data_IF_315816444973
#
_entry.id   IF_315816444973
#
_cell.length_a   1.000
_cell.length_b   1.000
_cell.length_c   1.000
_cell.angle_alpha   90.00
_cell.angle_beta   90.00
_cell.angle_gamma   90.00
#
_symmetry.space_group_name_H-M   'P 1'
#
loop_
_entity.id
_entity.type
_entity.pdbx_description
1 polymer ?
#
# COMPACT_ATOMS: atom_id res chain seq x y z
N UNK A 1 36.26 39.74 -20.82
CA UNK A 1 35.24 39.06 -20.46
C UNK A 1 33.83 38.72 -20.45
N UNK A 2 33.73 37.73 -21.28
CA UNK A 2 31.74 37.22 -21.17
C UNK A 2 30.98 37.19 -20.03
N UNK A 3 30.22 37.50 -19.76
CA UNK A 3 29.39 37.34 -18.48
C UNK A 3 28.41 36.32 -19.03
N UNK A 4 28.68 34.73 -18.53
CA UNK A 4 27.84 33.58 -18.27
C UNK A 4 26.79 33.77 -18.05
N UNK A 5 25.18 34.24 -18.53
CA UNK A 5 24.01 34.20 -18.06
C UNK A 5 23.74 32.55 -17.32
N UNK A 6 23.69 32.56 -16.57
CA UNK A 6 23.14 31.29 -15.90
C UNK A 6 21.41 30.90 -15.89
N UNK A 7 21.35 30.61 -16.97
CA UNK A 7 19.46 30.81 -16.79
C UNK A 7 19.07 29.19 -15.90
N UNK A 8 18.17 29.61 -14.66
CA UNK A 8 17.93 28.12 -13.85
C UNK A 8 17.27 26.91 -14.76
N UNK A 9 17.47 26.01 -14.44
CA UNK A 9 17.27 24.45 -15.06
C UNK A 9 15.69 24.65 -15.45
N UNK A 10 14.86 24.92 -16.70
CA UNK A 10 13.30 24.51 -17.21
C UNK A 10 13.06 23.34 -16.51
N UNK A 11 12.22 23.69 -15.22
CA UNK A 11 11.48 22.34 -14.59
C UNK A 11 10.65 21.84 -16.11
N UNK A 12 10.84 21.01 -17.25
CA UNK A 12 10.09 20.74 -17.78
C UNK A 12 9.07 19.57 -17.25
N UNK A 13 8.09 19.71 -16.74
CA UNK A 13 6.83 18.92 -16.65
C UNK A 13 6.79 17.95 -17.86
N UNK A 14 6.94 16.89 -17.85
CA UNK A 14 7.20 16.28 -18.96
C UNK A 14 5.16 15.89 -19.02
N UNK A 15 4.68 16.57 -20.28
CA UNK A 15 3.05 16.12 -20.88
C UNK A 15 3.18 14.34 -20.67
N UNK A 16 2.14 14.37 -19.48
CA UNK A 16 2.12 12.36 -19.60
C UNK A 16 3.21 12.49 -18.30
N UNK A 17 2.73 12.65 -17.58
CA UNK A 17 3.79 11.84 -15.91
C UNK A 17 2.14 11.71 -15.42
N UNK A 18 2.57 10.43 -14.94
CA UNK A 18 1.41 9.57 -14.72
C UNK A 18 1.38 9.89 -13.39
N UNK A 19 0.29 10.14 -12.43
CA UNK A 19 0.40 10.76 -11.19
C UNK A 19 0.42 9.68 -10.20
N UNK A 20 1.57 9.90 -9.47
CA UNK A 20 1.82 8.62 -8.48
C UNK A 20 1.46 8.99 -7.17
N UNK A 21 0.62 8.25 -6.49
CA UNK A 21 0.20 8.63 -4.86
C UNK A 21 1.38 7.81 -3.90
N UNK A 22 3.05 7.79 -4.45
CA UNK A 22 3.77 7.42 -3.16
C UNK A 22 5.12 7.54 -4.03
N UNK A 23 6.16 8.38 -3.75
CA UNK A 23 7.65 8.44 -4.40
C UNK A 23 8.38 8.83 -2.92
N UNK A 24 9.73 8.78 -3.30
CA UNK A 24 10.78 9.21 -2.63
C UNK A 24 11.57 10.84 -2.76
N UNK A 25 11.18 11.20 -1.70
CA UNK A 25 11.53 13.03 -1.58
C UNK A 25 13.19 13.15 -2.11
N UNK A 26 13.84 11.91 -1.27
CA UNK A 26 15.56 12.08 -1.45
C UNK A 26 15.91 10.83 -1.98
N UNK A 27 15.05 10.84 -3.09
CA UNK A 27 15.45 9.10 -4.42
C UNK A 27 17.17 9.34 -4.42
N UNK A 28 17.72 10.74 -4.48
CA UNK A 28 18.87 10.66 -5.40
C UNK A 28 19.81 10.38 -4.11
N UNK A 29 19.42 10.36 -3.13
CA UNK A 29 20.67 10.10 -1.79
C UNK A 29 20.87 8.38 -1.83
N UNK A 30 19.61 7.65 -2.24
CA UNK A 30 19.54 6.12 -2.84
C UNK A 30 20.39 5.61 -3.50
N UNK A 31 19.78 6.38 -4.79
CA UNK A 31 20.26 6.22 -6.05
C UNK A 31 22.13 6.73 -6.50
N UNK A 32 22.32 6.83 -5.54
CA UNK A 32 24.36 7.45 -5.91
C UNK A 32 24.65 6.51 -4.77
N UNK A 33 24.24 5.75 -3.73
CA UNK A 33 24.29 4.88 -2.51
C UNK A 33 24.81 3.98 -3.62
N UNK A 34 23.94 3.29 -4.62
CA UNK A 34 24.23 2.30 -5.16
C UNK A 34 25.92 1.78 -5.69
N UNK A 35 26.08 2.45 -5.74
CA UNK A 35 27.88 3.46 -6.18
C UNK A 35 28.87 2.72 -5.18
N UNK A 36 28.53 2.51 -3.85
CA UNK A 36 29.27 1.82 -2.43
C UNK A 36 29.60 2.52 -1.48
N UNK A 37 28.47 3.62 -1.57
CA UNK A 37 28.31 4.64 -0.10
C UNK A 37 26.65 3.90 0.50
N UNK A 38 26.62 3.93 2.08
CA UNK A 38 25.40 3.78 2.94
C UNK A 38 25.07 5.09 3.02
N UNK A 39 23.63 5.08 2.24
CA UNK A 39 23.00 6.58 2.37
C UNK A 39 22.69 6.72 3.71
N UNK A 40 23.38 7.83 4.47
CA UNK A 40 22.47 8.35 5.76
C UNK A 40 21.44 8.96 5.40
N UNK A 41 20.21 8.53 6.94
CA UNK A 41 19.34 9.02 7.24
C UNK A 41 18.24 8.16 6.63
N UNK A 42 16.93 8.55 6.95
CA UNK A 42 15.96 8.03 6.77
C UNK A 42 15.24 8.22 5.16
N UNK A 43 14.67 7.19 4.91
CA UNK A 43 13.69 7.75 3.37
C UNK A 43 12.55 8.40 3.19
N UNK A 44 12.39 9.30 2.45
CA UNK A 44 11.63 10.38 2.63
C UNK A 44 9.95 9.86 2.03
N UNK A 45 9.23 8.90 2.35
CA UNK A 45 8.49 8.48 1.54
C UNK A 45 7.05 9.70 1.48
N UNK A 46 7.00 9.93 0.63
CA UNK A 46 5.71 11.33 0.39
C UNK A 46 4.54 10.21 -0.42
N UNK A 47 3.18 10.93 0.29
CA UNK A 47 2.29 9.90 -0.32
C UNK A 47 1.36 11.39 -0.61
N UNK A 48 0.46 11.16 -1.89
CA UNK A 48 -0.27 12.04 -2.41
C UNK A 48 -1.70 11.05 -2.77
N UNK A 49 -2.55 12.12 -2.37
CA UNK A 49 -4.14 11.21 -2.93
C UNK A 49 -4.24 11.47 -4.13
N UNK A 50 -4.30 10.54 -5.24
CA UNK A 50 -4.75 10.44 -6.54
C UNK A 50 -6.32 10.54 -6.75
N UNK A 51 -6.68 10.87 -7.77
CA UNK A 51 -8.03 11.34 -7.98
C UNK A 51 -9.40 10.18 -8.16
N UNK A 52 -8.18 8.94 -8.48
CA UNK A 52 -9.05 7.61 -8.94
C UNK A 52 -8.90 6.88 -7.39
N UNK A 53 -8.48 7.14 -6.19
CA UNK A 53 -8.47 6.68 -5.07
C UNK A 53 -9.71 7.30 -4.60
N UNK A 54 -10.20 6.13 -3.35
CA UNK A 54 -11.24 6.33 -2.73
C UNK A 54 -10.86 7.58 -1.49
N UNK A 55 -10.86 8.37 -1.25
CA UNK A 55 -10.07 9.76 -0.76
C UNK A 55 -10.24 8.97 0.91
N UNK A 56 -11.37 8.54 1.17
CA UNK A 56 -11.28 8.21 3.19
C UNK A 56 -9.93 6.79 3.11
N UNK A 57 -10.51 6.22 2.12
CA UNK A 57 -9.49 4.91 2.23
C UNK A 57 -8.25 5.17 2.16
N UNK A 58 -7.65 6.11 1.63
CA UNK A 58 -6.01 6.81 1.23
C UNK A 58 -5.75 7.67 2.59
N UNK A 59 -6.89 8.21 2.94
CA UNK A 59 -6.51 9.27 3.87
C UNK A 59 -6.31 8.07 5.19
N UNK A 60 -6.86 7.15 5.85
CA UNK A 60 -6.73 6.33 6.67
C UNK A 60 -5.62 5.39 6.31
N UNK A 61 -5.06 5.54 5.50
CA UNK A 61 -4.00 4.09 5.22
C UNK A 61 -2.98 5.48 5.27
N UNK A 62 -3.31 6.99 5.02
CA UNK A 62 -1.66 7.58 4.82
C UNK A 62 -1.61 7.65 6.48
N UNK A 63 -2.67 8.07 7.08
CA UNK A 63 -2.65 8.45 8.66
C UNK A 63 -2.06 7.48 9.62
N UNK A 64 -2.53 6.36 8.95
CA UNK A 64 -1.48 4.98 9.84
C UNK A 64 -0.17 4.94 9.55
N UNK A 65 0.50 5.45 8.14
CA UNK A 65 1.67 5.37 7.87
C UNK A 65 2.15 6.26 8.46
N UNK A 66 2.15 7.67 8.26
CA UNK A 66 2.64 8.91 9.33
C UNK A 66 2.43 8.65 10.59
N UNK A 67 1.48 8.00 11.56
CA UNK A 67 1.69 7.81 12.96
C UNK A 67 2.98 6.19 13.17
N UNK A 68 3.05 5.75 12.18
CA UNK A 68 3.61 4.46 12.63
C UNK A 68 5.20 4.95 12.09
N UNK A 69 5.21 6.55 10.96
CA UNK A 69 6.78 6.60 11.04
C UNK A 69 7.04 7.39 12.32
N UNK A 70 6.48 8.22 12.78
CA UNK A 70 6.08 9.14 13.63
C UNK A 70 6.89 8.39 15.25
N UNK A 71 6.15 6.79 14.98
CA UNK A 71 6.39 5.88 16.30
C UNK A 71 7.97 5.91 16.13
N UNK A 72 8.85 5.97 14.54
CA UNK A 72 9.79 4.90 14.32
C UNK A 72 9.69 3.51 14.08
N UNK A 73 8.60 3.41 14.04
CA UNK A 73 8.23 1.73 13.54
C UNK A 73 8.42 1.25 12.05
N UNK A 74 8.62 2.19 11.35
CA UNK A 74 8.66 2.14 9.87
C UNK A 74 9.61 1.74 9.26
N UNK A 75 10.10 0.53 8.66
CA UNK A 75 11.81 0.19 8.55
C UNK A 75 11.71 -0.25 7.34
N UNK A 76 12.53 -0.29 5.92
CA UNK A 76 12.18 -1.21 4.65
C UNK A 76 12.82 -1.99 4.84
N UNK A 77 11.53 -3.64 4.51
CA UNK A 77 11.44 -4.92 4.74
C UNK A 77 11.19 -5.34 3.39
N UNK A 78 11.76 -6.71 3.51
CA UNK A 78 11.56 -7.68 2.20
C UNK A 78 9.70 -8.13 2.92
N UNK A 79 8.75 -7.86 1.67
CA UNK A 79 7.21 -8.25 2.66
C UNK A 79 7.73 -9.90 2.99
N UNK A 80 6.70 -10.39 3.80
CA UNK A 80 6.67 -11.84 4.39
C UNK A 80 5.15 -11.89 4.48
N UNK A 81 4.86 -12.64 3.72
CA UNK A 81 3.37 -13.07 3.56
C UNK A 81 3.07 -14.54 4.20
N UNK A 82 2.31 -14.66 5.13
CA UNK A 82 1.74 -15.80 5.97
C UNK A 82 0.88 -16.51 4.92
N UNK A 83 0.70 -18.25 4.87
CA UNK A 83 -0.23 -19.05 4.60
C UNK A 83 -0.34 -19.74 5.87
N UNK A 84 -1.40 -20.02 6.02
CA UNK A 84 -2.21 -20.95 6.93
C UNK A 84 -2.97 -22.06 6.23
N UNK A 85 -2.45 -22.69 7.36
CA UNK A 85 -3.24 -24.12 6.87
C UNK A 85 -5.16 -24.61 6.53
N UNK A 86 -5.81 -25.08 5.87
CA UNK A 86 -6.68 -25.46 5.35
C UNK A 86 -7.24 -26.13 6.63
N UNK A 87 -8.40 -25.72 7.48
CA UNK A 87 -9.08 -26.42 8.16
C UNK A 87 -10.16 -27.67 7.64
N UNK A 88 -9.99 -27.46 6.60
CA UNK A 88 -11.56 -28.65 5.98
C UNK A 88 -10.58 -29.57 5.49
N UNK A 89 -10.62 -31.12 5.97
CA UNK A 89 -9.85 -32.03 6.07
C UNK A 89 -9.94 -32.84 4.29
N UNK A 90 -11.18 -32.00 3.58
CA UNK A 90 -11.65 -32.95 2.42
C UNK A 90 -10.74 -31.82 1.57
N UNK A 91 -10.06 -30.47 1.73
CA UNK A 91 -9.19 -29.70 0.79
C UNK A 91 -7.77 -29.23 1.50
N UNK A 92 -7.08 -30.75 1.11
CA UNK A 92 -5.79 -30.32 2.06
C UNK A 92 -5.00 -29.26 1.58
N UNK A 93 -3.87 -28.39 1.97
CA UNK A 93 -3.22 -27.54 1.73
C UNK A 93 -3.26 -26.37 2.75
N UNK A 94 -2.33 -25.02 1.94
CA UNK A 94 -2.52 -23.89 2.42
C UNK A 94 -3.37 -22.86 2.07
N UNK A 95 -3.60 -21.74 2.20
CA UNK A 95 -4.03 -20.44 2.22
C UNK A 95 -3.77 -19.27 2.31
N UNK A 96 -3.48 -18.02 1.83
CA UNK A 96 -3.32 -17.17 2.14
C UNK A 96 -4.00 -16.50 3.78
N UNK A 97 -3.21 -15.64 4.92
CA UNK A 97 -3.77 -15.18 5.58
C UNK A 97 -4.98 -14.38 5.43
N UNK A 98 -4.61 -13.30 3.83
CA UNK A 98 -5.65 -12.38 3.65
C UNK A 98 -6.87 -13.09 2.74
N UNK A 99 -6.62 -14.03 2.30
CA UNK A 99 -7.93 -14.75 1.95
C UNK A 99 -9.05 -15.13 2.73
N UNK A 100 -8.21 -15.96 4.10
CA UNK A 100 -9.01 -15.96 5.21
C UNK A 100 -9.71 -15.17 6.19
N UNK A 101 -8.73 -14.03 6.07
CA UNK A 101 -9.77 -12.58 6.45
C UNK A 101 -10.94 -12.31 5.99
N UNK A 102 -10.95 -12.21 4.89
CA UNK A 102 -12.02 -12.24 3.72
C UNK A 102 -13.08 -13.17 3.98
N UNK A 103 -13.16 -14.14 4.11
CA UNK A 103 -13.54 -15.41 4.56
C UNK A 103 -14.56 -15.22 5.77
N UNK A 104 -13.89 -14.85 6.66
CA UNK A 104 -14.34 -14.77 8.01
C UNK A 104 -15.15 -13.81 8.12
N UNK A 105 -14.70 -12.14 7.50
CA UNK A 105 -15.09 -11.34 7.54
C UNK A 105 -16.78 -11.12 6.42
N UNK A 106 -16.53 -11.92 5.39
CA UNK A 106 -18.38 -12.60 5.07
C UNK A 106 -18.92 -13.46 5.62
N UNK A 107 -18.69 -14.75 6.12
CA UNK A 107 -19.31 -15.05 7.35
C UNK A 107 -19.51 -14.28 8.34
N UNK A 108 -18.74 -13.55 9.15
CA UNK A 108 -19.81 -12.43 10.13
C UNK A 108 -20.87 -11.48 9.26
N UNK A 109 -20.23 -11.21 8.16
CA UNK A 109 -21.40 -10.77 8.08
C UNK A 109 -22.69 -11.11 7.47
N UNK A 110 -23.05 -12.10 6.89
CA UNK A 110 -24.28 -12.85 6.12
C UNK A 110 -24.92 -13.82 7.33
N UNK A 111 -24.56 -12.72 8.77
CA UNK A 111 -25.18 -13.52 10.20
C UNK A 111 -26.46 -13.08 10.45
N UNK A 112 -27.86 -13.35 10.10
CA UNK A 112 -28.97 -12.50 10.80
C UNK A 112 -28.82 -10.87 10.04
N UNK A 113 -29.79 -9.87 11.06
CA UNK A 113 -29.24 -8.29 10.83
C UNK A 113 -28.28 -7.77 9.89
N UNK A 114 -27.35 -8.29 10.18
CA UNK A 114 -25.96 -7.93 9.88
C UNK A 114 -25.73 -8.14 8.41
N UNK A 115 -26.66 -8.98 7.74
CA UNK A 115 -26.53 -9.33 6.25
C UNK A 115 -27.22 -7.96 5.59
N UNK A 116 -28.29 -7.47 6.24
CA UNK A 116 -29.10 -6.45 5.60
C UNK A 116 -28.56 -5.47 5.65
N UNK A 117 -27.83 -5.06 6.39
CA UNK A 117 -27.30 -3.62 6.87
C UNK A 117 -26.48 -3.71 6.18
N UNK A 118 -25.47 -4.87 5.68
CA UNK A 118 -24.26 -4.77 5.00
C UNK A 118 -24.13 -5.76 3.35
N UNK A 119 -25.55 -5.84 2.87
CA UNK A 119 -25.63 -6.19 1.94
C UNK A 119 -24.60 -5.85 0.48
N UNK A 120 -24.39 -4.86 0.29
CA UNK A 120 -23.70 -3.97 -0.75
C UNK A 120 -21.93 -4.35 -0.34
N UNK A 121 -21.76 -4.11 0.68
CA UNK A 121 -20.25 -4.90 1.34
C UNK A 121 -20.08 -5.96 0.83
N UNK A 122 -21.27 -6.56 1.58
CA UNK A 122 -20.67 -8.51 1.12
C UNK A 122 -20.53 -9.16 -0.42
N UNK A 123 -21.56 -8.45 -1.14
CA UNK A 123 -20.86 -8.01 -2.35
C UNK A 123 -20.12 -7.70 -3.01
N UNK A 124 -19.62 -7.19 -2.37
CA UNK A 124 -18.17 -6.38 -2.66
C UNK A 124 -16.68 -7.29 -2.40
N UNK A 125 -17.03 -7.48 -1.07
CA UNK A 125 -16.03 -8.88 -0.92
C UNK A 125 -15.95 -10.38 -1.37
N UNK A 126 -17.21 -10.40 -2.29
CA UNK A 126 -17.42 -11.66 -2.57
C UNK A 126 -17.49 -11.61 -4.26
N UNK A 127 -17.27 -10.58 -4.65
CA UNK A 127 -16.45 -9.91 -6.12
C UNK A 127 -15.40 -10.02 -5.92
N UNK A 128 -14.26 -10.14 -4.99
CA UNK A 128 -13.17 -9.88 -4.55
C UNK A 128 -12.45 -11.60 -4.50
N UNK A 129 -13.43 -12.49 -4.53
CA UNK A 129 -13.14 -13.96 -4.55
C UNK A 129 -12.79 -14.32 -6.07
N UNK A 130 -13.47 -13.55 -7.29
CA UNK A 130 -13.40 -14.06 -8.40
C UNK A 130 -12.59 -12.74 -9.12
N UNK A 131 -11.24 -12.30 -8.99
CA UNK A 131 -10.83 -11.00 -10.24
C UNK A 131 -10.56 -11.61 -11.24
N UNK A 132 -11.26 -12.84 -11.90
CA UNK A 132 -11.39 -13.10 -13.19
C UNK A 132 -12.50 -11.95 -13.88
N UNK A 133 -13.31 -12.33 -13.38
CA UNK A 133 -15.22 -11.94 -13.02
C UNK A 133 -15.28 -10.26 -12.98
N UNK A 134 -14.77 -10.32 -11.88
CA UNK A 134 -14.67 -8.97 -11.22
C UNK A 134 -13.13 -8.22 -11.54
N UNK A 135 -12.81 -7.92 -12.37
CA UNK A 135 -11.33 -7.01 -12.67
C UNK A 135 -11.32 -5.84 -12.01
N UNK A 136 -10.28 -5.58 -10.66
CA UNK A 136 -10.04 -4.45 -10.20
C UNK A 136 -9.63 -2.96 -10.85
N UNK A 137 -10.20 -2.77 -11.55
CA UNK A 137 -10.33 -1.67 -12.76
C UNK A 137 -10.20 -0.24 -12.25
N UNK A 138 -10.52 -0.06 -10.78
CA UNK A 138 -11.08 1.51 -10.72
C UNK A 138 -11.76 1.07 -9.21
N UNK A 139 -12.06 1.99 -8.73
CA UNK A 139 -12.43 2.03 -6.90
C UNK A 139 -13.77 1.77 -7.35
N UNK A 140 -14.54 1.27 -6.25
CA UNK A 140 -15.51 0.45 -5.80
C UNK A 140 -15.76 -0.83 -6.16
N UNK A 141 -14.58 -1.10 -7.33
CA UNK A 141 -15.65 -2.25 -7.52
C UNK A 141 -15.60 -3.55 -7.05
N UNK A 142 -14.85 -3.59 -6.02
CA UNK A 142 -14.22 -4.75 -4.71
C UNK A 142 -13.23 -4.36 -3.54
N UNK A 143 -13.47 -4.97 -2.51
CA UNK A 143 -12.87 -4.76 -0.99
C UNK A 143 -11.23 -6.07 -0.86
N UNK A 144 -10.77 -5.41 -0.42
CA UNK A 144 -9.68 -6.15 -0.09
C UNK A 144 -9.24 -6.50 1.16
N UNK A 145 -8.36 -7.20 1.92
CA UNK A 145 -7.91 -6.92 3.38
C UNK A 145 -6.54 -6.52 2.91
N UNK A 146 -6.67 -5.40 3.64
CA UNK A 146 -5.54 -4.18 3.75
C UNK A 146 -4.50 -4.44 4.98
N UNK A 147 -2.94 -4.12 4.79
CA UNK A 147 -2.37 -4.13 5.45
C UNK A 147 -1.85 -3.05 6.52
N UNK A 148 -2.60 -2.70 7.96
CA UNK A 148 -2.49 -0.91 8.45
C UNK A 148 -0.99 -0.81 8.77
N UNK A 149 -0.68 -1.88 8.84
CA UNK A 149 1.48 -1.69 8.88
C UNK A 149 2.13 -2.51 7.45
N UNK A 150 2.28 -2.08 6.56
CA UNK A 150 2.93 -1.96 4.96
C UNK A 150 4.09 -3.27 5.42
N UNK A 151 3.57 -4.39 4.92
CA UNK A 151 4.58 -5.29 4.82
C UNK A 151 5.99 -5.33 4.49
N UNK A 152 5.93 -4.66 3.34
CA UNK A 152 7.65 -3.55 2.92
C UNK A 152 7.80 -2.79 4.16
N UNK A 153 7.09 -2.58 5.09
CA UNK A 153 7.34 -1.10 5.99
C UNK A 153 7.52 -1.86 7.45
N UNK A 154 7.66 -3.15 7.35
CA UNK A 154 8.14 -3.80 8.71
C UNK A 154 6.62 -4.34 9.45
N UNK A 155 5.42 -4.56 8.38
CA UNK A 155 4.26 -4.83 9.15
C UNK A 155 4.34 -6.47 9.24
N UNK A 156 3.48 -6.60 10.07
CA UNK A 156 3.34 -8.22 10.48
C UNK A 156 2.28 -8.36 9.59
N UNK A 157 2.14 -9.84 8.89
CA UNK A 157 1.33 -10.98 8.54
C UNK A 157 0.38 -11.47 8.99
N UNK A 158 -0.85 -10.28 9.84
CA UNK A 158 -0.97 -10.97 11.41
C UNK A 158 -2.53 -10.33 11.28
N UNK A 159 -3.72 -11.32 11.42
CA UNK A 159 -5.32 -10.75 11.57
C UNK A 159 -5.51 -9.29 12.07
N UNK A 160 -4.80 -9.04 13.17
CA UNK A 160 -4.47 -7.60 13.78
C UNK A 160 -3.93 -6.44 12.99
N UNK A 161 -3.31 -6.76 11.90
CA UNK A 161 -2.80 -5.43 10.85
C UNK A 161 -3.87 -5.89 10.05
N UNK A 162 -4.85 -6.66 9.66
CA UNK A 162 -5.63 -6.41 8.75
C UNK A 162 -6.97 -5.85 8.44
N UNK A 163 -7.37 -4.71 8.02
CA UNK A 163 -8.57 -4.22 7.93
C UNK A 163 -9.15 -4.66 6.30
N UNK A 164 -10.58 -4.40 6.26
CA UNK A 164 -10.57 -3.77 4.55
C UNK A 164 -10.88 -2.50 4.46
N UNK A 165 -10.54 -2.46 2.68
CA UNK A 165 -10.27 -0.96 2.10
C UNK A 165 -11.02 -1.31 0.19
N UNK A 166 -11.10 -0.21 0.04
CA UNK A 166 -11.12 -0.53 -1.82
C UNK A 166 -9.72 -0.82 -1.91
N UNK A 167 -10.24 -2.14 -3.04
CA UNK A 167 -9.15 -3.14 -3.78
C UNK A 167 -7.97 -2.18 -4.46
N UNK A 168 -8.96 -1.15 -4.94
CA UNK A 168 -8.28 -0.55 -6.08
C UNK A 168 -7.25 0.66 -5.37
N UNK A 169 -7.33 1.22 -4.61
CA UNK A 169 -6.77 1.68 -3.48
C UNK A 169 -5.84 1.31 -3.06
N UNK A 170 -6.12 -0.26 -2.23
CA UNK A 170 -5.21 -0.44 -1.39
C UNK A 170 -4.00 -1.05 -2.39
N UNK A 171 -3.70 -1.78 -3.54
CA UNK A 171 -2.89 -2.59 -4.66
C UNK A 171 -2.27 -1.48 -5.44
N UNK A 172 -3.36 -0.29 -5.91
CA UNK A 172 -2.11 1.13 -6.44
C UNK A 172 -1.21 1.61 -5.39
N UNK A 173 -1.66 1.84 -4.35
CA UNK A 173 -1.05 2.62 -3.61
C UNK A 173 -0.05 1.60 -2.53
N UNK A 174 -0.19 0.42 -2.53
CA UNK A 174 0.97 -0.65 -1.93
C UNK A 174 2.05 -0.98 -3.21
N UNK A 175 1.54 -0.96 -4.36
CA UNK A 175 2.71 -1.50 -5.43
C UNK A 175 3.47 0.52 -5.76
N UNK A 176 2.68 1.63 -5.66
CA UNK A 176 3.99 2.50 -5.43
C UNK A 176 4.40 2.91 -4.44
N UNK A 177 4.41 2.54 -3.83
CA UNK A 177 5.03 2.77 -2.37
C UNK A 177 5.96 1.64 -3.21
N UNK A 178 5.91 0.29 -2.96
CA UNK A 178 7.60 -0.92 -3.43
C UNK A 178 7.88 -0.26 -4.28
N UNK A 179 7.40 0.69 -5.29
CA UNK A 179 8.42 1.40 -6.49
C UNK A 179 8.91 2.26 -5.87
N UNK A 180 8.49 2.75 -5.08
CA UNK A 180 9.34 4.23 -4.66
C UNK A 180 10.27 3.76 -3.62
N UNK A 181 10.08 2.86 -3.23
CA UNK A 181 11.13 2.13 -2.03
C UNK A 181 11.95 1.09 -2.62
N UNK A 182 11.80 0.83 -4.07
CA UNK A 182 12.94 -0.47 -4.79
C UNK A 182 14.36 -0.38 -4.48
N UNK A 183 14.93 1.08 -4.32
CA UNK A 183 16.37 1.02 -4.45
C UNK A 183 16.59 1.33 -3.00
N UNK A 184 15.72 1.62 -1.77
CA UNK A 184 16.12 1.61 -0.50
C UNK A 184 16.58 0.30 -0.15
N UNK A 185 17.63 0.21 0.33
CA UNK A 185 18.62 -0.79 1.29
C UNK A 185 17.25 -1.02 2.60
N UNK A 186 17.53 -2.43 2.69
CA UNK A 186 16.55 -3.45 4.04
C UNK A 186 17.36 -3.06 5.42
N UNK A 187 16.47 -2.22 6.32
CA UNK A 187 17.05 -1.88 7.55
C UNK A 187 16.62 -0.51 7.56
N UNK A 188 17.00 0.04 6.18
CA UNK A 188 16.23 1.76 6.39
C UNK A 188 15.22 2.18 6.99
N UNK A 189 15.66 3.16 7.99
CA UNK A 189 14.13 3.36 8.56
C UNK A 189 13.81 4.61 7.55
N UNK A 190 12.27 4.61 7.87
CA UNK A 190 11.29 5.24 6.75
C UNK A 190 10.35 6.82 7.55
N UNK A 191 10.26 7.67 7.07
CA UNK A 191 9.62 8.39 7.11
C UNK A 191 8.59 8.45 6.34
N UNK A 192 7.51 9.28 6.70
CA UNK A 192 5.93 9.37 5.81
C UNK A 192 5.74 10.89 6.08
N UNK A 193 5.74 11.54 4.73
CA UNK A 193 4.71 12.76 4.34
C UNK A 193 3.98 12.74 3.69
N UNK A 194 2.77 13.80 3.77
CA UNK A 194 1.19 13.67 2.84
C UNK A 194 1.25 15.00 2.15
N UNK A 195 1.22 14.77 0.89
CA UNK A 195 0.64 16.30 0.62
C UNK A 195 -0.74 16.43 -0.01
N UNK A 196 -1.38 17.52 -0.16
CA UNK A 196 -2.85 17.47 -0.82
C UNK A 196 -2.95 16.84 -2.36
#
# INVERSE_FOLDING_TARGET
MPNRRTSPPRQTQAKGAKLVSAYLENADVFRTAKGGGKPKGPAVLVLRNRTDFVKKDFDRKAADLVRLGQEGKLVKTKPKRKQVEHKDPKKPGTRKLTTVYRDRVIRRLNKGQNYVSNKELVKALYRGKNPKKHPVTGPGVTLDPDHVHELQLGGKDSYDNLRLMDAWTNREIGREIGQALKDVPEGTPVIVKVIP
#
